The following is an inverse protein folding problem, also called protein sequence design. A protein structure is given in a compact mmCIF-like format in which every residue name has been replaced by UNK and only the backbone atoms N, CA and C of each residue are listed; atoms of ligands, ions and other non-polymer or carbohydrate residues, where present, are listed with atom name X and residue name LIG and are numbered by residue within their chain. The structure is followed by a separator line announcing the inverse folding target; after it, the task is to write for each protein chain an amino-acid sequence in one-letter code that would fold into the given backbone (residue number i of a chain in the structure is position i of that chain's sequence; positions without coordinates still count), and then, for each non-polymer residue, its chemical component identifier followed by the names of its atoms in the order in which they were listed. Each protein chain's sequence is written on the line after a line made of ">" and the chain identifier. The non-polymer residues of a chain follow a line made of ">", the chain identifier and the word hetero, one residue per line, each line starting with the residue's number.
data_IF_650154244650
#
_entry.id   IF_650154244650
#
_cell.length_a   1.000
_cell.length_b   1.000
_cell.length_c   1.000
_cell.angle_alpha   90.00
_cell.angle_beta   90.00
_cell.angle_gamma   90.00
#
_symmetry.space_group_name_H-M   'P 1'
#
loop_
_entity.id
_entity.type
_entity.pdbx_description
1 polymer ?
#
# COMPACT_ATOMS: atom_id res chain seq x y z
N UNK A 1 -3.35 -17.47 1.40
CA UNK A 1 -2.59 -17.14 2.58
C UNK A 1 -2.83 -15.84 3.14
N UNK A 2 -4.01 -16.59 4.14
CA UNK A 2 -4.85 -15.60 4.66
C UNK A 2 -4.02 -14.63 5.84
N UNK A 3 -4.02 -13.39 5.87
CA UNK A 3 -3.00 -12.25 6.33
C UNK A 3 -4.61 -12.22 7.95
N UNK A 4 -3.28 -12.60 8.97
CA UNK A 4 -4.04 -12.60 10.03
C UNK A 4 -4.51 -10.51 10.75
N UNK A 5 -5.66 -10.49 10.22
CA UNK A 5 -6.43 -9.22 11.44
C UNK A 5 -6.51 -8.92 12.25
N UNK A 6 -5.44 -8.97 13.24
CA UNK A 6 -4.58 -8.31 14.78
C UNK A 6 -6.26 -7.23 14.66
N UNK A 7 -6.55 -7.57 16.27
CA UNK A 7 -7.69 -6.52 16.37
C UNK A 7 -7.16 -5.27 17.17
N UNK A 8 -5.90 -4.73 16.92
CA UNK A 8 -5.11 -3.59 17.41
C UNK A 8 -5.12 -2.92 15.80
N UNK A 9 -6.52 -2.07 16.10
CA UNK A 9 -5.94 -1.43 14.56
C UNK A 9 -5.63 -2.19 13.11
N UNK A 10 -6.22 -1.65 12.09
CA UNK A 10 -5.76 -2.34 10.86
C UNK A 10 -4.17 -2.75 10.76
N UNK A 11 -3.77 -3.35 9.92
CA UNK A 11 -1.75 -3.42 9.12
C UNK A 11 -1.50 -2.24 9.63
N UNK A 12 -0.14 -2.18 9.78
CA UNK A 12 0.58 -1.08 9.38
C UNK A 12 0.78 -0.99 8.36
N UNK A 13 1.05 -2.07 7.53
CA UNK A 13 1.40 -2.38 5.89
C UNK A 13 1.30 -3.00 5.19
N UNK A 14 1.24 -3.14 3.85
CA UNK A 14 0.35 -3.72 3.17
C UNK A 14 1.29 -3.74 1.97
N UNK A 15 1.03 -5.26 1.36
CA UNK A 15 1.99 -5.99 0.13
C UNK A 15 1.05 -4.96 -1.25
N UNK A 16 2.39 -4.68 -2.17
CA UNK A 16 2.00 -3.91 -3.32
C UNK A 16 0.11 -4.93 -3.63
N UNK A 17 0.07 -5.91 -3.96
CA UNK A 17 -0.95 -6.24 -4.12
C UNK A 17 -2.17 -6.52 -3.47
N UNK A 18 -2.35 -6.25 -1.98
CA UNK A 18 -3.35 -5.68 -0.96
C UNK A 18 -3.12 -4.17 -1.37
N UNK A 19 -2.77 -3.29 -1.44
CA UNK A 19 -2.44 -1.90 -1.65
C UNK A 19 -3.38 -1.71 -3.37
N UNK A 20 -3.42 -2.84 -4.42
CA UNK A 20 -4.16 -2.73 -5.81
C UNK A 20 -5.43 -2.93 -5.31
N UNK A 21 -5.56 -4.07 -4.51
CA UNK A 21 -7.15 -3.95 -4.12
C UNK A 21 -7.85 -2.95 -3.36
N UNK A 22 -7.20 -2.72 -2.21
CA UNK A 22 -7.95 -1.56 -1.66
C UNK A 22 -7.69 -0.24 -2.67
N UNK A 23 -6.87 0.37 -3.52
CA UNK A 23 -6.87 1.38 -4.29
C UNK A 23 -7.93 1.01 -5.12
N UNK A 24 -8.32 -0.18 -5.87
CA UNK A 24 -9.16 -0.63 -6.90
C UNK A 24 -8.60 -0.62 -8.25
N UNK A 25 -7.42 -0.12 -8.52
CA UNK A 25 -6.39 -0.14 -9.52
C UNK A 25 -5.49 -1.84 -9.84
N UNK A 26 -4.73 -1.79 -11.04
CA UNK A 26 -4.05 -2.40 -11.08
C UNK A 26 -2.80 -2.61 -10.37
N UNK A 27 -2.28 -4.05 -10.38
CA UNK A 27 -0.83 -3.93 -9.41
C UNK A 27 0.09 -3.51 -10.48
N UNK A 28 0.09 -3.48 -11.82
CA UNK A 28 1.34 -2.43 -12.92
C UNK A 28 1.24 -1.03 -12.57
N UNK A 29 -0.14 -0.57 -12.58
CA UNK A 29 -0.52 0.66 -11.44
C UNK A 29 0.36 1.23 -10.28
N UNK A 30 -0.10 0.02 -9.51
CA UNK A 30 0.45 0.60 -7.67
C UNK A 30 2.36 0.52 -8.18
N UNK A 31 2.98 -0.50 -8.71
CA UNK A 31 4.34 -0.58 -9.65
C UNK A 31 4.67 0.92 -10.08
N UNK A 32 3.69 1.07 -10.94
CA UNK A 32 4.07 2.67 -11.10
C UNK A 32 4.02 3.65 -10.67
N UNK A 33 2.77 3.70 -9.31
CA UNK A 33 3.18 5.02 -8.76
C UNK A 33 3.84 5.07 -7.87
N UNK A 34 4.59 3.54 -7.23
CA UNK A 34 6.04 3.18 -6.24
C UNK A 34 6.88 4.16 -7.53
N UNK A 35 7.28 3.80 -8.58
CA UNK A 35 8.28 3.90 -9.33
C UNK A 35 8.44 5.51 -9.62
N UNK A 36 7.07 6.26 -10.05
CA UNK A 36 7.18 7.53 -10.22
C UNK A 36 7.02 8.31 -8.88
N UNK A 37 7.22 8.00 -7.42
CA UNK A 37 7.35 8.62 -6.52
C UNK A 37 5.78 9.36 -6.41
N UNK A 38 4.31 8.74 -6.72
CA UNK A 38 3.20 9.12 -6.18
C UNK A 38 2.47 8.18 -4.96
N UNK A 39 3.50 6.97 -4.62
CA UNK A 39 2.82 6.46 -3.64
C UNK A 39 3.48 5.78 -2.97
N UNK A 40 4.28 5.98 -1.47
CA UNK A 40 5.48 6.11 -0.62
C UNK A 40 5.59 4.15 -0.52
N UNK A 41 6.63 3.52 -0.75
CA UNK A 41 6.76 2.48 -0.40
C UNK A 41 7.88 2.58 0.29
N UNK A 42 7.95 1.44 1.68
CA UNK A 42 8.91 0.99 2.36
C UNK A 42 9.61 -0.43 2.00
N UNK A 43 10.91 -0.35 2.07
CA UNK A 43 11.71 -1.70 2.26
C UNK A 43 11.75 -2.49 3.77
N UNK A 44 10.88 -3.54 4.21
CA UNK A 44 10.86 -4.02 5.43
C UNK A 44 11.09 -5.58 5.30
N UNK A 45 12.46 -5.36 5.96
CA UNK A 45 12.96 -6.87 5.42
C UNK A 45 13.61 -6.85 4.34
N UNK A 46 13.00 -8.30 3.46
CA UNK A 46 13.24 -8.05 2.41
C UNK A 46 11.52 -8.03 1.00
N UNK A 47 10.99 -7.19 1.78
CA UNK A 47 9.74 -7.33 0.99
C UNK A 47 9.44 -5.57 1.02
N UNK A 48 8.95 -5.04 -0.01
CA UNK A 48 8.63 -3.86 -0.30
C UNK A 48 6.74 -4.04 -0.22
N UNK A 49 6.63 -2.86 0.57
CA UNK A 49 5.58 -2.92 1.60
C UNK A 49 5.10 -1.55 1.26
N UNK A 50 3.62 -0.89 1.46
CA UNK A 50 3.03 0.14 1.80
C UNK A 50 2.73 0.37 2.92
N UNK A 51 3.06 1.60 3.36
CA UNK A 51 2.21 2.27 5.07
C UNK A 51 0.59 2.08 5.29
N UNK A 52 0.00 1.65 5.75
CA UNK A 52 -1.43 2.36 6.22
C UNK A 52 -1.45 3.50 5.90
N UNK A 53 -0.80 3.97 6.43
CA UNK A 53 -1.01 5.97 6.35
C UNK A 53 -0.77 6.55 4.93
N UNK A 54 0.04 6.04 4.02
CA UNK A 54 0.27 6.54 2.84
C UNK A 54 -0.65 6.02 2.12
N UNK A 55 -2.00 4.76 2.20
CA UNK A 55 -2.87 4.71 1.39
C UNK A 55 -4.25 5.20 1.59
N UNK A 56 -4.50 5.38 3.25
CA UNK A 56 -4.98 6.78 3.82
C UNK A 56 -5.24 7.75 3.17
N UNK A 57 -4.18 8.53 2.91
CA UNK A 57 -3.45 9.84 2.25
C UNK A 57 -3.97 9.64 0.30
N UNK A 58 -3.79 8.33 -0.10
CA UNK A 58 -4.12 8.56 -1.84
C UNK A 58 -4.98 7.72 -1.45
N UNK A 59 -5.98 7.10 -0.34
CA UNK A 59 -7.60 7.57 -0.57
C UNK A 59 -8.68 8.73 -1.04
N UNK A 60 -7.76 9.52 -0.31
CA UNK A 60 -8.04 11.10 0.42
C UNK A 60 -8.03 11.90 -0.44
N UNK A 61 -7.60 11.41 -1.95
CA UNK A 61 -7.03 11.98 -2.82
C UNK A 61 -6.11 13.14 -2.73
N UNK A 62 -4.89 12.47 -1.93
CA UNK A 62 -3.75 13.18 -1.71
C UNK A 62 -2.52 12.73 -2.84
N UNK A 63 -2.99 13.56 -4.17
CA UNK A 63 -1.90 13.78 -4.97
C UNK A 63 -1.58 15.27 -5.01
N UNK A 64 -0.42 15.15 -4.82
CA UNK A 64 0.24 16.36 -4.55
C UNK A 64 1.11 16.89 -5.62
#
# INVERSE_FOLDING_TARGET
>A
MQKKISNAGGPAFYSLADAAWILGIDHNEVHRAVRVGALRAVRRRSRLVIPAAELRRALNGGTR
#
